data_IF_215048249761
#
_entry.id   IF_215048249761
#
_cell.length_a   1.000
_cell.length_b   1.000
_cell.length_c   1.000
_cell.angle_alpha   90.00
_cell.angle_beta   90.00
_cell.angle_gamma   90.00
#
_symmetry.space_group_name_H-M   'P 1'
#
loop_
_entity.id
_entity.type
_entity.pdbx_description
1 polymer ?
#
# COMPACT_ATOMS: atom_id res chain seq x y z
N UNK A 1 9.74 -4.79 14.31
CA UNK A 1 8.86 -4.84 13.25
C UNK A 1 8.85 -6.28 12.87
N UNK A 2 10.11 -7.25 12.54
CA UNK A 2 9.16 -8.98 12.25
C UNK A 2 9.12 -9.52 13.93
N UNK A 3 9.60 -8.64 14.75
CA UNK A 3 9.17 -9.56 16.25
C UNK A 3 7.85 -9.29 16.55
N UNK A 4 7.02 -7.95 16.07
CA UNK A 4 5.53 -7.83 16.01
C UNK A 4 4.62 -8.73 15.35
N UNK A 5 5.25 -9.21 14.11
CA UNK A 5 4.53 -10.21 12.80
C UNK A 5 4.37 -11.50 13.33
N UNK A 6 5.93 -11.53 14.30
CA UNK A 6 5.75 -13.31 14.85
C UNK A 6 5.07 -13.98 15.64
N UNK A 7 4.53 -12.44 16.22
CA UNK A 7 3.82 -12.82 17.52
C UNK A 7 2.36 -13.07 17.44
N UNK A 8 1.78 -12.57 16.26
CA UNK A 8 0.38 -13.22 15.64
C UNK A 8 0.62 -14.34 14.41
N UNK A 9 0.14 -15.37 14.64
CA UNK A 9 0.59 -16.46 13.43
C UNK A 9 0.67 -16.29 12.38
N UNK A 10 1.25 -15.30 11.74
CA UNK A 10 0.61 -14.66 10.44
C UNK A 10 2.15 -15.53 9.35
N UNK A 11 1.34 -16.30 8.55
CA UNK A 11 2.11 -17.13 7.88
C UNK A 11 2.38 -16.38 6.38
N UNK A 12 1.66 -15.36 5.72
CA UNK A 12 1.76 -13.81 4.45
C UNK A 12 1.87 -12.75 4.66
N UNK A 13 2.77 -12.13 4.57
CA UNK A 13 2.55 -10.81 4.57
C UNK A 13 2.50 -10.19 3.05
N UNK A 14 1.56 -9.43 2.39
CA UNK A 14 1.52 -9.04 1.47
C UNK A 14 1.77 -7.26 1.42
N UNK A 15 2.82 -7.03 0.57
CA UNK A 15 3.00 -5.58 0.10
C UNK A 15 2.90 -4.95 -1.54
N UNK A 16 2.54 -3.78 -1.18
CA UNK A 16 2.52 -3.29 -2.68
C UNK A 16 3.46 -3.00 -3.19
N UNK A 17 3.47 -2.94 -4.58
CA UNK A 17 4.82 -2.36 -5.28
C UNK A 17 4.49 -1.68 -5.58
N UNK A 18 5.52 -0.55 -5.16
CA UNK A 18 5.42 0.77 -5.35
C UNK A 18 6.12 1.44 -7.07
N UNK A 19 6.80 0.28 -7.22
CA UNK A 19 7.69 0.64 -8.74
C UNK A 19 6.85 1.42 -9.56
N UNK A 20 5.55 1.48 -9.43
CA UNK A 20 4.55 2.06 -10.44
C UNK A 20 4.57 3.38 -10.47
N UNK A 21 4.84 3.80 -9.22
CA UNK A 21 4.63 4.94 -8.64
C UNK A 21 5.37 6.23 -9.34
N UNK A 22 6.79 5.82 -9.95
CA UNK A 22 7.91 6.42 -10.53
C UNK A 22 7.67 6.67 -11.92
N UNK A 23 6.96 5.97 -12.69
CA UNK A 23 6.49 6.22 -13.98
C UNK A 23 5.34 7.02 -14.11
N UNK A 24 5.55 8.17 -14.33
CA UNK A 24 4.52 9.50 -14.83
C UNK A 24 3.16 10.00 -14.00
N UNK A 25 3.65 10.30 -12.50
CA UNK A 25 3.00 11.02 -11.48
C UNK A 25 3.66 11.59 -10.62
N UNK A 26 3.01 13.28 -11.71
CA UNK A 26 3.74 14.64 -10.88
C UNK A 26 2.77 14.63 -9.62
N UNK A 27 2.69 13.95 -8.86
CA UNK A 27 2.30 14.56 -7.31
C UNK A 27 2.79 15.84 -6.59
N UNK A 28 3.18 16.46 -7.03
CA UNK A 28 4.21 17.79 -6.46
C UNK A 28 5.56 17.68 -6.69
N UNK A 29 6.56 18.80 -6.37
CA UNK A 29 7.70 18.79 -6.28
C UNK A 29 8.33 18.11 -4.91
N UNK A 30 7.48 18.69 -3.59
CA UNK A 30 7.69 18.43 -2.65
C UNK A 30 7.85 16.70 -1.94
N UNK A 31 6.30 16.17 -2.74
CA UNK A 31 6.33 15.07 -2.46
C UNK A 31 6.84 14.00 -3.37
N UNK A 32 7.44 14.34 -4.57
CA UNK A 32 7.94 13.47 -5.32
C UNK A 32 9.79 13.38 -4.87
N UNK A 33 9.78 14.53 -4.41
CA UNK A 33 11.09 14.76 -3.77
C UNK A 33 11.46 13.53 -2.20
N UNK A 34 10.37 13.60 -1.31
CA UNK A 34 10.54 12.51 -0.49
C UNK A 34 10.17 10.95 -1.05
N UNK A 35 9.59 11.11 -1.83
CA UNK A 35 9.54 9.32 -2.45
C UNK A 35 10.91 8.78 -3.32
N UNK A 36 11.73 10.23 -4.08
CA UNK A 36 12.83 10.16 -4.19
C UNK A 36 13.84 9.51 -3.27
N UNK A 37 13.93 10.05 -2.33
CA UNK A 37 14.84 10.01 -1.29
C UNK A 37 14.58 8.49 -0.27
N UNK A 38 13.60 8.21 -0.93
CA UNK A 38 13.53 6.95 0.09
C UNK A 38 13.87 5.35 -0.89
N UNK A 39 15.03 4.77 -0.27
CA UNK A 39 15.33 3.93 -0.98
C UNK A 39 14.38 2.09 -0.74
N UNK A 40 13.54 2.79 -1.35
CA UNK A 40 12.38 1.23 -1.45
C UNK A 40 13.21 -0.41 -1.85
N UNK A 41 13.93 -0.07 -3.21
CA UNK A 41 14.61 -1.57 -3.04
C UNK A 41 15.34 -2.01 -1.58
N UNK A 42 16.09 -1.43 -1.00
CA UNK A 42 16.83 -1.65 0.16
C UNK A 42 15.80 -2.33 0.83
N UNK A 43 14.45 -1.63 1.57
CA UNK A 43 13.41 -1.79 2.16
C UNK A 43 13.01 -3.11 2.16
N UNK A 44 12.89 -3.20 0.32
CA UNK A 44 12.00 -4.59 0.25
C UNK A 44 12.84 -5.65 0.52
N UNK A 45 14.47 -5.87 0.37
CA UNK A 45 15.39 -6.44 0.38
C UNK A 45 15.45 -7.29 1.91
N UNK A 46 15.44 -5.96 2.80
CA UNK A 46 15.84 -6.26 3.84
C UNK A 46 14.36 -7.01 4.38
N UNK A 47 13.12 -6.53 4.03
CA UNK A 47 12.69 -7.25 4.93
C UNK A 47 11.88 -8.45 4.10
N UNK A 48 12.19 -9.04 2.62
CA UNK A 48 12.22 -10.37 2.26
C UNK A 48 13.54 -11.25 2.73
N UNK A 49 14.59 -10.77 2.97
CA UNK A 49 15.36 -11.37 4.11
C UNK A 49 14.72 -12.02 5.37
N UNK A 50 14.30 -10.86 6.09
CA UNK A 50 14.29 -11.08 7.61
C UNK A 50 12.63 -11.82 7.71
N UNK A 51 11.77 -11.84 6.53
CA UNK A 51 10.80 -12.45 6.55
C UNK A 51 10.99 -14.30 6.14
N UNK A 52 11.96 -14.25 4.85
CA UNK A 52 12.53 -15.49 4.56
C UNK A 52 13.14 -16.45 5.55
N UNK A 53 13.73 -15.86 6.52
CA UNK A 53 14.54 -16.31 7.68
C UNK A 53 13.76 -16.65 8.66
N UNK A 54 12.40 -16.72 9.10
CA UNK A 54 10.98 -16.41 9.60
C UNK A 54 10.02 -17.57 9.24
N UNK A 55 10.61 -18.42 7.47
CA UNK A 55 9.46 -19.04 7.29
C UNK A 55 8.22 -18.53 6.50
N UNK A 56 8.32 -16.91 6.47
CA UNK A 56 7.01 -16.39 6.26
C UNK A 56 7.05 -15.83 4.68
N UNK A 57 5.97 -15.96 3.91
CA UNK A 57 5.77 -15.79 2.24
C UNK A 57 5.95 -13.97 2.04
N UNK A 58 6.12 -13.70 1.55
CA UNK A 58 5.82 -12.45 1.16
C UNK A 58 5.52 -12.34 -0.24
N UNK A 59 4.40 -11.69 -0.76
CA UNK A 59 3.64 -11.33 -1.47
C UNK A 59 3.85 -9.87 -2.48
N UNK A 60 4.23 -9.59 -3.61
CA UNK A 60 4.10 -7.93 -3.79
C UNK A 60 2.65 -8.04 -4.64
N UNK A 61 2.06 -7.01 -4.21
CA UNK A 61 0.63 -7.08 -4.62
C UNK A 61 0.44 -5.49 -5.54
N UNK A 62 -0.09 -5.27 -7.01
CA UNK A 62 0.02 -4.15 -7.29
C UNK A 62 -0.75 -2.64 -7.12
N UNK A 63 -0.27 -1.87 -6.57
CA UNK A 63 -1.05 -0.59 -5.52
C UNK A 63 -2.05 0.16 -6.22
N UNK A 64 -2.02 0.24 -7.27
CA UNK A 64 -2.74 1.08 -8.86
C UNK A 64 -3.78 1.12 -7.79
N UNK A 65 -4.76 2.49 -7.51
CA UNK A 65 -5.42 2.98 -7.09
C UNK A 65 -5.89 2.72 -5.56
N UNK A 66 -4.84 2.19 -4.65
CA UNK A 66 -5.63 1.74 -3.45
C UNK A 66 -5.78 2.71 -2.26
N UNK A 67 -4.73 3.53 -2.91
CA UNK A 67 -4.71 5.06 -1.78
C UNK A 67 -6.27 5.80 -1.83
N UNK A 68 -7.03 5.00 -2.95
CA UNK A 68 -8.14 6.39 -3.40
C UNK A 68 -9.34 5.29 -2.82
N UNK A 69 -9.61 4.20 -3.19
CA UNK A 69 -10.50 2.91 -2.72
C UNK A 69 -10.72 2.64 -1.18
N UNK A 70 -12.06 2.71 -0.68
CA UNK A 70 -11.80 2.05 0.43
C UNK A 70 -12.09 0.49 0.87
N UNK A 71 -11.46 0.25 2.18
CA UNK A 71 -10.88 -0.94 2.52
C UNK A 71 -12.17 -1.82 2.19
N UNK A 72 -13.64 -1.20 2.33
CA UNK A 72 -14.77 -1.69 1.88
C UNK A 72 -15.11 -2.55 0.34
N UNK A 73 -14.21 -1.65 -0.48
CA UNK A 73 -14.23 -2.16 -2.03
C UNK A 73 -14.08 -3.59 -2.47
N UNK A 74 -15.10 -4.59 -3.20
CA UNK A 74 -14.48 -5.77 -3.42
C UNK A 74 -13.27 -5.41 -4.30
N UNK A 75 -13.40 -4.83 -5.05
CA UNK A 75 -11.84 -4.88 -6.01
C UNK A 75 -11.43 -3.37 -5.51
N UNK A 76 -9.63 -3.79 -6.10
CA UNK A 76 -9.37 -2.24 -6.13
C UNK A 76 -9.17 -1.64 -7.89
N UNK A 77 -10.12 -0.63 -8.26
CA UNK A 77 -9.99 -0.06 -9.60
C UNK A 77 -10.62 0.86 -9.67
N UNK A 78 -10.14 1.67 -10.66
CA UNK A 78 -10.13 3.13 -11.44
C UNK A 78 -11.85 3.53 -10.45
N UNK A 79 -13.21 2.92 -10.71
CA UNK A 79 -14.15 2.87 -10.87
C UNK A 79 -14.52 3.13 -9.08
N UNK A 80 -13.97 2.84 -8.15
CA UNK A 80 -14.21 2.58 -6.74
C UNK A 80 -13.28 3.76 -6.45
N UNK A 81 -12.41 4.50 -6.87
CA UNK A 81 -11.23 5.35 -6.69
C UNK A 81 -12.04 6.62 -6.76
N UNK A 82 -12.27 7.06 -5.67
CA UNK A 82 -12.84 8.63 -5.64
C UNK A 82 -11.57 9.01 -4.91
N UNK A 83 -11.68 10.38 -5.26
CA UNK A 83 -10.84 11.25 -4.43
C UNK A 83 -10.90 11.93 -3.18
N UNK A 84 -12.45 12.47 -3.80
CA UNK A 84 -13.43 13.02 -2.58
C UNK A 84 -13.51 12.18 -1.55
N UNK A 85 -13.27 11.05 -1.36
CA UNK A 85 -13.16 9.91 -0.23
C UNK A 85 -12.22 10.21 0.73
N UNK A 86 -11.12 11.26 0.26
CA UNK A 86 -9.74 11.78 0.92
C UNK A 86 -10.04 12.72 1.83
N UNK A 87 -10.81 12.91 3.00
CA UNK A 87 -11.04 14.45 3.59
C UNK A 87 -9.62 14.76 4.32
N UNK A 88 -8.55 14.00 4.70
CA UNK A 88 -7.49 14.02 5.42
C UNK A 88 -6.16 13.05 5.02
N UNK A 89 -4.78 13.38 4.42
CA UNK A 89 -4.16 12.87 4.15
C UNK A 89 -3.88 11.16 4.43
N UNK A 90 -4.62 10.89 6.13
CA UNK A 90 -4.50 9.80 6.67
C UNK A 90 -6.44 9.25 7.02
N UNK A 91 -6.95 9.78 6.56
CA UNK A 91 -8.40 9.19 6.11
C UNK A 91 -9.23 9.63 5.38
N UNK A 92 -9.61 8.32 4.54
CA UNK A 92 -10.32 7.97 3.80
C UNK A 92 -12.19 7.71 4.07
N UNK A 93 -12.95 8.16 4.05
CA UNK A 93 -14.34 7.77 4.30
C UNK A 93 -15.12 7.59 3.55
N UNK A 94 -15.32 5.97 3.85
CA UNK A 94 -16.00 5.07 3.30
C UNK A 94 -17.70 5.52 2.81
N UNK A 95 -17.92 5.84 2.09
CA UNK A 95 -19.57 6.66 1.92
C UNK A 95 -20.16 5.20 0.97
N UNK A 96 -20.81 4.61 2.23
CA UNK A 96 -22.03 3.34 2.19
C UNK A 96 -22.99 3.54 1.16
N UNK A 97 -22.80 3.75 0.12
CA UNK A 97 -24.61 3.98 -0.40
C UNK A 97 -25.05 2.64 0.23
N UNK A 98 -26.13 3.01 1.10
CA UNK A 98 -27.23 2.26 1.43
C UNK A 98 -28.10 1.79 0.31
N UNK A 99 -27.58 1.13 -0.51
CA UNK A 99 -29.08 0.47 -1.46
C UNK A 99 -29.87 0.04 -1.19
N UNK A 100 -31.11 0.66 -0.45
CA UNK A 100 -31.96 0.05 -0.36
C UNK A 100 -33.08 0.26 -1.53
#
# INVERSE_FOLDING_TARGET
MTRYITNYCIHTVVIGDIKGIRKERNLGRKTNQKLHSLPYARIYMQLEYKLKMKGICLIRQEESYSSQCPPQSEKVSHIYAEKRNRKKAWHLHCRCSRSL
#
